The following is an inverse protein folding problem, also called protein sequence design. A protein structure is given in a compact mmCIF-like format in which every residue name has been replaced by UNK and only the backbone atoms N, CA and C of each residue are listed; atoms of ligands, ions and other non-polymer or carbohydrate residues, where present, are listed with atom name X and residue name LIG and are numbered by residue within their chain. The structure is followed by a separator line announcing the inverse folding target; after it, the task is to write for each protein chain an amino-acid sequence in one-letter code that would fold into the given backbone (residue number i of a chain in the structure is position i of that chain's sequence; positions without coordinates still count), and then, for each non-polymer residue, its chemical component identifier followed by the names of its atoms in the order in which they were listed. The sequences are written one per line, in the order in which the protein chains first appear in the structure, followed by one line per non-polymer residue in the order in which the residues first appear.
data_IF_347856457073
#
_entry.id   IF_347856457073
#
_cell.length_a   1.000
_cell.length_b   1.000
_cell.length_c   1.000
_cell.angle_alpha   90.00
_cell.angle_beta   90.00
_cell.angle_gamma   90.00
#
_symmetry.space_group_name_H-M   'P 1'
#
loop_
_entity.id
_entity.type
_entity.pdbx_description
1 polymer ?
#
# COMPACT_ATOMS: atom_id res chain seq x y z
N UNK A 1 -16.78 -12.62 22.70
CA UNK A 1 -16.90 -11.44 22.85
C UNK A 1 -16.59 -10.34 21.61
N UNK A 2 -17.85 -10.31 20.19
CA UNK A 2 -16.96 -9.96 19.28
C UNK A 2 -16.62 -8.57 19.50
N UNK A 3 -15.04 -8.38 19.41
CA UNK A 3 -14.15 -6.90 19.32
C UNK A 3 -14.96 -5.85 17.97
N UNK A 4 -16.20 -5.37 18.49
CA UNK A 4 -16.32 -3.75 18.01
C UNK A 4 -15.15 -3.52 17.40
N UNK A 5 -14.80 -3.28 16.08
CA UNK A 5 -13.78 -2.54 15.50
C UNK A 5 -14.13 -1.09 15.61
N UNK A 6 -13.51 -0.69 16.38
CA UNK A 6 -13.76 0.83 16.47
C UNK A 6 -13.14 1.45 15.34
N UNK A 7 -14.20 2.48 14.87
CA UNK A 7 -13.45 3.40 13.84
C UNK A 7 -12.48 3.94 14.13
N UNK A 8 -11.52 4.16 13.40
CA UNK A 8 -10.09 4.28 14.03
C UNK A 8 -10.42 6.00 13.30
N UNK A 9 -10.47 7.29 14.11
CA UNK A 9 -10.56 8.50 13.54
C UNK A 9 -9.31 8.45 12.71
N UNK A 10 -9.28 8.96 11.39
CA UNK A 10 -8.36 9.17 10.35
C UNK A 10 -7.28 10.40 11.30
N UNK A 11 -6.45 9.83 11.12
CA UNK A 11 -5.19 10.72 11.92
C UNK A 11 -4.84 12.06 11.25
N UNK A 12 -4.50 13.04 11.53
CA UNK A 12 -4.22 14.32 11.04
C UNK A 12 -2.81 14.55 9.92
N UNK A 13 -1.94 13.27 10.35
CA UNK A 13 -0.80 12.84 9.23
C UNK A 13 -0.82 11.76 8.93
N UNK A 14 -0.77 10.74 7.83
CA UNK A 14 -0.54 9.43 7.78
C UNK A 14 0.05 8.44 6.10
N UNK A 15 0.16 7.54 5.82
CA UNK A 15 0.93 7.47 4.72
C UNK A 15 -0.98 7.30 3.85
N UNK A 16 -0.90 7.44 2.66
CA UNK A 16 -2.28 6.92 1.85
C UNK A 16 -1.63 6.43 0.64
N UNK A 17 -2.37 5.42 0.39
CA UNK A 17 -2.76 4.73 -0.77
C UNK A 17 -3.68 4.39 -1.42
N UNK A 18 -3.33 4.55 -3.03
CA UNK A 18 -4.70 3.75 -3.99
C UNK A 18 -4.63 2.84 -4.41
N UNK A 19 -5.70 1.93 -4.58
CA UNK A 19 -5.19 0.24 -4.97
C UNK A 19 -6.38 0.03 -5.27
N UNK A 20 -6.13 -0.95 -6.96
CA UNK A 20 -6.96 -0.88 -7.77
C UNK A 20 -6.43 -2.61 -8.26
N UNK A 21 -7.62 -3.11 -9.31
CA UNK A 21 -6.96 -4.56 -9.80
C UNK A 21 -5.40 -4.24 -10.43
N UNK A 22 -4.72 -5.09 -9.66
CA UNK A 22 -3.50 -5.57 -10.19
C UNK A 22 -3.32 -6.76 -10.55
N UNK A 23 -1.90 -7.00 -11.68
CA UNK A 23 -2.20 -7.99 -12.56
C UNK A 23 -2.72 -9.26 -12.22
N UNK A 24 -4.11 -9.15 -12.50
CA UNK A 24 -5.48 -9.82 -12.87
C UNK A 24 -6.08 -10.08 -11.43
N UNK A 25 -5.81 -10.00 -10.75
CA UNK A 25 -6.12 -10.42 -9.45
C UNK A 25 -7.22 -9.18 -9.31
N UNK A 26 -8.40 -9.49 -8.85
CA UNK A 26 -9.47 -8.37 -7.75
C UNK A 26 -8.99 -7.99 -6.71
N UNK A 27 -9.97 -7.25 -6.29
CA UNK A 27 -9.13 -6.15 -4.88
C UNK A 27 -9.62 -7.23 -3.55
N UNK A 28 -10.61 -8.00 -3.96
CA UNK A 28 -11.08 -9.07 -3.16
C UNK A 28 -9.74 -10.16 -2.64
N UNK A 29 -9.50 -10.47 -3.83
CA UNK A 29 -8.20 -11.84 -4.40
C UNK A 29 -6.97 -11.21 -3.60
N UNK A 30 -6.76 -9.48 -3.70
CA UNK A 30 -5.91 -9.04 -3.30
C UNK A 30 -5.39 -9.11 -1.45
N UNK A 31 -6.69 -8.70 -1.49
CA UNK A 31 -7.26 -8.57 0.53
C UNK A 31 -7.05 -10.07 0.95
N UNK A 32 -7.31 -10.66 0.30
CA UNK A 32 -7.30 -12.53 1.01
C UNK A 32 -6.02 -12.97 1.19
N UNK A 33 -5.26 -12.49 0.00
CA UNK A 33 -3.73 -12.39 0.11
C UNK A 33 -3.42 -12.28 1.14
N UNK A 34 -3.19 -10.48 1.32
CA UNK A 34 -2.56 -10.33 2.63
C UNK A 34 -3.22 -10.17 4.03
N UNK A 35 -4.28 -10.83 4.01
CA UNK A 35 -4.88 -11.30 5.27
C UNK A 35 -3.65 -12.69 5.17
N UNK A 36 -3.68 -13.64 4.25
CA UNK A 36 -3.13 -14.66 4.60
C UNK A 36 -1.11 -14.49 4.97
N UNK A 37 -0.83 -13.54 4.72
CA UNK A 37 0.66 -13.07 4.70
C UNK A 37 0.40 -12.84 5.94
N UNK A 38 -0.77 -11.84 6.54
CA UNK A 38 -1.19 -10.79 8.19
C UNK A 38 -0.87 -12.72 9.04
N UNK A 39 -1.72 -13.29 8.65
CA UNK A 39 -1.45 -14.54 9.82
C UNK A 39 -0.42 -14.90 10.08
N UNK A 40 0.34 -15.29 9.03
CA UNK A 40 1.58 -16.38 8.51
C UNK A 40 2.89 -15.14 9.23
N UNK A 41 2.72 -14.12 9.35
CA UNK A 41 3.72 -13.05 9.96
C UNK A 41 2.92 -12.55 11.22
N UNK A 42 2.79 -12.79 12.27
CA UNK A 42 2.33 -11.99 13.55
C UNK A 42 1.59 -11.28 13.58
N UNK A 43 0.98 -10.97 12.43
CA UNK A 43 -0.06 -9.47 12.18
C UNK A 43 0.36 -8.82 11.09
N UNK A 44 1.64 -9.28 10.40
CA UNK A 44 2.28 -8.30 9.50
C UNK A 44 2.06 -8.59 8.29
N UNK A 45 1.83 -7.39 7.20
CA UNK A 45 1.60 -7.62 5.33
C UNK A 45 2.51 -6.84 4.80
N UNK A 46 3.02 -6.85 3.63
CA UNK A 46 3.90 -6.34 2.75
C UNK A 46 2.73 -5.68 1.96
N UNK A 47 2.92 -4.31 1.46
CA UNK A 47 2.45 -3.22 0.07
C UNK A 47 2.83 -2.65 -0.49
N UNK A 48 3.08 -3.24 -1.97
CA UNK A 48 3.72 -2.51 -3.26
C UNK A 48 3.44 -1.51 -3.25
N UNK A 49 4.43 -0.35 -3.72
CA UNK A 49 4.21 0.91 -4.32
C UNK A 49 5.45 0.94 -5.09
N UNK A 50 5.09 1.95 -6.21
CA UNK A 50 5.46 1.87 -7.95
C UNK A 50 6.65 3.07 -7.20
N UNK A 51 6.31 4.15 -6.19
CA UNK A 51 7.18 5.25 -6.22
C UNK A 51 7.87 5.33 -4.79
N UNK A 52 8.58 6.22 -4.41
CA UNK A 52 9.42 5.91 -2.86
C UNK A 52 8.73 7.40 -2.40
N UNK A 53 8.53 6.66 -1.04
CA UNK A 53 7.64 7.94 -0.17
C UNK A 53 8.76 7.96 1.19
N UNK A 54 10.07 7.55 0.96
CA UNK A 54 11.34 7.38 2.38
C UNK A 54 11.41 9.05 3.15
N UNK A 55 11.34 9.89 2.33
CA UNK A 55 11.37 11.44 2.53
C UNK A 55 10.50 11.83 3.85
N UNK A 56 9.21 11.08 3.17
CA UNK A 56 7.79 11.33 3.79
C UNK A 56 7.30 9.95 4.89
N UNK A 57 8.07 8.99 5.11
CA UNK A 57 8.04 8.37 6.10
C UNK A 57 8.81 8.17 7.42
N UNK A 58 9.75 8.87 7.05
CA UNK A 58 10.92 9.73 8.31
C UNK A 58 10.40 10.74 8.85
N UNK A 59 10.01 11.80 8.09
CA UNK A 59 8.64 12.81 8.91
C UNK A 59 7.31 12.52 9.72
N UNK A 60 6.84 11.26 9.55
CA UNK A 60 5.98 10.56 9.72
C UNK A 60 6.17 10.16 11.05
N UNK A 61 7.46 8.95 11.05
CA UNK A 61 7.81 8.13 11.99
C UNK A 61 8.35 9.59 13.10
N UNK A 62 8.62 10.69 12.68
CA UNK A 62 8.94 11.80 13.83
C UNK A 62 7.98 11.86 14.43
N UNK A 63 6.84 12.37 13.60
CA UNK A 63 5.96 12.94 14.41
C UNK A 63 4.43 11.87 15.28
N UNK A 64 4.77 10.56 15.14
CA UNK A 64 3.68 9.66 15.63
C UNK A 64 4.71 8.05 16.16
N UNK A 65 4.07 7.73 17.05
CA UNK A 65 4.89 6.28 17.65
C UNK A 65 4.21 5.14 17.17
N UNK A 66 2.73 5.74 16.10
CA UNK A 66 1.42 4.83 15.62
C UNK A 66 1.26 5.07 14.25
N UNK A 67 2.33 5.06 13.15
CA UNK A 67 1.94 5.68 11.76
C UNK A 67 1.08 4.88 11.23
N UNK A 68 0.16 5.65 10.61
CA UNK A 68 -1.66 5.03 10.12
C UNK A 68 -0.73 4.96 8.33
N UNK A 69 -1.35 4.38 8.01
CA UNK A 69 -1.51 3.74 6.71
C UNK A 69 -2.96 3.73 6.13
N UNK A 70 -3.60 4.51 5.20
CA UNK A 70 -5.05 4.23 4.36
C UNK A 70 -4.68 3.73 3.13
N UNK A 71 -5.78 2.51 2.86
CA UNK A 71 -6.04 2.41 1.53
C UNK A 71 -7.08 2.43 1.11
N UNK A 72 -6.97 3.64 -0.20
CA UNK A 72 -8.56 3.83 -0.79
C UNK A 72 -8.45 2.97 -2.06
N UNK A 73 -10.20 2.85 -2.76
CA UNK A 73 -10.13 2.18 -3.74
C UNK A 73 -9.42 3.29 -4.98
N UNK A 74 -8.91 2.83 -6.06
CA UNK A 74 -9.07 3.79 -7.15
C UNK A 74 -10.02 4.12 -7.50
N UNK A 75 -10.53 5.12 -8.01
CA UNK A 75 -11.86 5.50 -8.74
C UNK A 75 -11.61 5.68 -10.41
N UNK A 76 -12.01 4.16 -11.00
CA UNK A 76 -11.76 4.00 -12.36
C UNK A 76 -12.01 2.46 -12.79
N UNK A 77 -12.14 1.99 -14.31
CA UNK A 77 -11.96 0.78 -14.36
C UNK A 77 -10.25 0.59 -14.93
N UNK A 78 -10.22 -1.00 -14.25
CA UNK A 78 -8.33 -1.13 -14.03
C UNK A 78 -7.78 -0.93 -15.80
N UNK A 79 -6.80 -0.41 -15.96
CA UNK A 79 -5.67 -0.56 -17.43
C UNK A 79 -5.68 -1.79 -18.21
N UNK A 80 -5.93 -2.11 -19.74
CA UNK A 80 -5.88 -3.37 -20.17
C UNK A 80 -4.29 -3.92 -19.47
N UNK A 81 -3.16 -3.27 -19.61
CA UNK A 81 -1.83 -3.46 -18.86
C UNK A 81 -1.85 -4.05 -17.40
N UNK A 82 -3.11 -3.98 -16.89
CA UNK A 82 -2.87 -4.50 -15.24
C UNK A 82 -3.46 -5.76 -15.20
N UNK A 83 -4.20 -6.83 -16.95
CA UNK A 83 -4.56 -7.77 -16.92
C UNK A 83 -3.77 -8.63 -16.87
N UNK A 84 -2.56 -8.82 -17.47
CA UNK A 84 -2.00 -9.69 -17.96
C UNK A 84 -0.44 -9.23 -18.55
N UNK A 85 0.70 -8.93 -17.40
CA UNK A 85 1.93 -9.01 -17.23
C UNK A 85 2.69 -10.00 -18.15
N UNK A 86 3.56 -9.81 -19.17
CA UNK A 86 4.51 -10.84 -19.77
C UNK A 86 5.67 -11.82 -18.72
N UNK A 87 5.91 -11.10 -17.30
CA UNK A 87 6.26 -11.76 -16.90
C UNK A 87 6.11 -10.83 -15.39
N UNK A 88 5.95 -12.30 -14.42
CA UNK A 88 5.85 -11.59 -12.58
C UNK A 88 7.22 -12.06 -12.43
N UNK A 89 7.32 -10.82 -11.32
CA UNK A 89 8.59 -11.08 -10.24
C UNK A 89 7.97 -10.72 -9.03
N UNK A 90 8.62 -11.32 -8.29
CA UNK A 90 8.60 -11.71 -6.84
C UNK A 90 9.80 -10.99 -6.05
N UNK A 91 9.84 -10.09 -5.05
CA UNK A 91 10.72 -9.04 -4.64
C UNK A 91 11.24 -10.20 -2.93
N UNK A 92 12.21 -10.69 -2.90
CA UNK A 92 12.48 -11.38 -2.01
C UNK A 92 13.39 -10.24 -0.59
N UNK A 93 14.16 -9.45 -1.23
CA UNK A 93 14.82 -8.57 -0.08
C UNK A 93 14.65 -6.95 -0.89
N UNK A 94 15.17 -6.02 0.28
CA UNK A 94 15.49 -4.57 0.00
C UNK A 94 16.31 -3.75 0.88
N UNK A 95 16.21 -2.84 1.19
CA UNK A 95 17.13 -1.78 1.58
C UNK A 95 15.53 -0.93 2.60
N UNK A 96 16.15 -1.20 4.10
CA UNK A 96 15.24 0.02 4.66
C UNK A 96 15.94 1.59 4.99
N UNK A 97 14.83 2.03 5.39
CA UNK A 97 15.10 3.67 5.42
C UNK A 97 16.62 4.13 6.39
N UNK A 98 17.56 3.35 7.09
CA UNK A 98 18.83 3.36 7.00
C UNK A 98 19.71 2.86 6.05
N UNK A 99 19.43 2.21 5.11
CA UNK A 99 20.07 1.71 3.92
C UNK A 99 20.12 0.12 4.38
N UNK A 100 19.85 -0.79 5.47
CA UNK A 100 20.09 -1.68 6.15
C UNK A 100 19.31 -2.36 5.32
N UNK A 101 20.06 -3.79 5.17
CA UNK A 101 19.33 -4.75 4.35
C UNK A 101 18.11 -5.64 4.83
N UNK A 102 17.15 -5.83 4.23
CA UNK A 102 16.47 -6.58 4.77
C UNK A 102 15.37 -7.55 3.88
N UNK A 103 15.15 -8.91 4.72
CA UNK A 103 14.64 -9.82 4.05
C UNK A 103 12.96 -10.27 3.91
N UNK A 104 12.88 -9.97 3.13
CA UNK A 104 10.94 -10.26 3.18
C UNK A 104 10.77 -11.64 3.86
N UNK A 105 9.81 -12.02 4.52
CA UNK A 105 9.39 -13.14 5.14
C UNK A 105 9.10 -13.88 4.16
N UNK A 106 9.12 -15.29 4.16
CA UNK A 106 8.85 -16.12 3.33
C UNK A 106 7.34 -16.15 2.64
N UNK A 107 6.48 -15.49 3.17
CA UNK A 107 4.78 -15.35 2.67
C UNK A 107 4.89 -13.94 2.04
N UNK A 108 5.55 -13.18 2.32
CA UNK A 108 5.29 -12.11 2.35
C UNK A 108 5.28 -12.22 0.20
N UNK A 109 4.17 -11.41 -0.28
CA UNK A 109 3.85 -11.61 -1.45
C UNK A 109 4.10 -10.71 -2.45
N UNK A 110 5.18 -9.84 -2.50
CA UNK A 110 5.41 -7.95 -3.24
C UNK A 110 5.58 -8.02 -4.85
N UNK A 111 4.74 -8.52 -5.72
CA UNK A 111 4.84 -8.50 -7.02
C UNK A 111 5.22 -7.25 -7.50
N UNK A 112 5.60 -7.14 -8.93
CA UNK A 112 5.45 -6.33 -10.16
C UNK A 112 5.48 -6.79 -11.59
N UNK A 113 4.65 -6.29 -12.25
CA UNK A 113 5.23 -6.56 -13.82
C UNK A 113 6.09 -6.35 -14.49
N UNK A 114 6.15 -7.00 -15.46
CA UNK A 114 7.55 -6.41 -16.22
C UNK A 114 7.20 -6.87 -17.88
N UNK A 115 8.62 -7.03 -18.40
CA UNK A 115 9.11 -7.36 -19.98
C UNK A 115 10.39 -8.22 -19.73
N UNK A 116 10.67 -9.42 -20.16
CA UNK A 116 12.34 -9.98 -20.22
C UNK A 116 13.31 -8.88 -20.42
N UNK A 117 13.74 -8.78 -19.45
CA UNK A 117 15.13 -7.56 -19.46
C UNK A 117 14.62 -6.76 -17.53
N UNK A 118 13.82 -7.29 -17.02
CA UNK A 118 13.27 -6.55 -15.26
C UNK A 118 12.38 -5.49 -16.03
N UNK A 119 12.03 -4.90 -14.38
CA UNK A 119 11.09 -4.19 -14.58
C UNK A 119 11.93 -2.09 -14.88
N UNK A 120 13.09 -2.53 -14.65
CA UNK A 120 13.45 -1.50 -14.75
C UNK A 120 13.58 0.07 -14.04
N UNK A 121 12.03 -0.16 -13.22
CA UNK A 121 12.08 0.94 -12.80
C UNK A 121 12.62 0.38 -11.26
N UNK A 122 12.76 1.58 -9.99
CA UNK A 122 12.46 1.10 -8.40
C UNK A 122 11.31 0.77 -7.93
N UNK A 123 10.97 -0.63 -7.23
CA UNK A 123 10.09 -1.08 -6.83
C UNK A 123 10.40 -1.04 -5.05
N UNK A 124 8.94 -0.39 -4.15
CA UNK A 124 9.58 -0.35 -2.74
C UNK A 124 7.87 -1.33 -2.19
N UNK A 125 8.24 -1.44 -0.89
CA UNK A 125 7.01 -2.07 -0.20
C UNK A 125 6.90 -0.94 1.16
N UNK A 126 5.49 -0.83 1.60
CA UNK A 126 5.22 -0.39 3.04
C UNK A 126 4.77 -1.74 3.95
N UNK A 127 5.12 -2.05 5.17
CA UNK A 127 5.64 -2.99 5.72
C UNK A 127 4.63 -2.02 7.23
N UNK A 128 3.25 -3.57 7.00
CA UNK A 128 2.15 -2.88 7.49
C UNK A 128 1.70 -3.76 8.23
N UNK A 129 0.89 -3.61 9.73
CA UNK A 129 0.52 -4.20 10.41
C UNK A 129 -0.82 -3.83 10.74
N UNK A 130 -1.56 -5.25 11.49
CA UNK A 130 -3.30 -4.95 11.51
C UNK A 130 -3.14 -6.08 12.83
N UNK A 131 -3.93 -6.16 13.92
CA UNK A 131 -4.47 -6.89 15.12
C UNK A 131 -5.54 -7.81 14.63
N UNK A 132 -6.42 -6.91 13.69
CA UNK A 132 -7.43 -7.14 13.28
C UNK A 132 -7.30 -8.15 11.52
N UNK A 133 -8.92 -8.73 11.50
CA UNK A 133 -8.73 -9.55 9.61
C UNK A 133 -8.49 -8.21 8.51
N UNK A 134 -7.85 -8.48 7.93
CA UNK A 134 -7.93 -7.42 6.99
C UNK A 134 -9.40 -7.72 6.17
N UNK A 135 -10.44 -6.81 5.67
CA UNK A 135 -11.30 -6.98 5.47
C UNK A 135 -11.69 -5.63 4.79
N UNK A 136 -12.44 -5.29 3.41
CA UNK A 136 -13.03 -4.08 2.96
C UNK A 136 -14.45 -3.92 3.76
N UNK A 137 -13.96 -2.98 4.55
CA UNK A 137 -15.45 -2.87 5.39
C UNK A 137 -16.05 -1.37 4.74
N UNK A 138 -17.03 -1.34 4.76
CA UNK A 138 -17.69 -0.14 4.76
C UNK A 138 -17.99 1.06 6.07
N UNK A 139 -16.84 1.16 6.49
CA UNK A 139 -16.78 2.26 7.20
C UNK A 139 -16.92 3.75 6.07
N UNK A 140 -18.01 4.59 7.13
CA UNK A 140 -18.26 6.05 6.68
C UNK A 140 -16.87 6.64 6.37
N UNK A 141 -15.75 6.55 6.73
CA UNK A 141 -14.40 6.97 6.78
C UNK A 141 -13.97 7.38 5.13
N UNK A 142 -13.88 9.03 4.81
CA UNK A 142 -13.43 9.26 3.72
C UNK A 142 -12.39 10.26 3.82
N UNK A 143 -11.60 10.07 2.81
CA UNK A 143 -10.50 11.34 2.86
C UNK A 143 -10.95 12.43 1.67
N UNK A 144 -10.69 13.32 1.81
CA UNK A 144 -10.77 14.47 1.33
C UNK A 144 -9.60 15.25 0.50
N UNK A 145 -9.42 14.34 -1.36
CA UNK A 145 -8.16 14.63 -1.63
C UNK A 145 -7.67 15.83 -1.71
N UNK A 146 -8.55 16.63 -1.93
CA UNK A 146 -8.39 18.31 -2.35
C UNK A 146 -7.72 19.19 -0.77
N UNK A 147 -7.80 18.25 0.29
CA UNK A 147 -7.09 18.83 1.72
C UNK A 147 -6.10 18.02 1.91
N UNK A 148 -5.26 17.16 1.05
CA UNK A 148 -4.51 16.68 1.19
C UNK A 148 -3.31 17.08 0.75
N UNK A 149 -1.78 17.58 2.03
CA UNK A 149 -0.75 17.70 1.38
C UNK A 149 -0.15 16.99 1.51
N UNK A 150 1.03 16.88 0.45
CA UNK A 150 2.66 16.34 1.00
C UNK A 150 3.13 16.52 2.34
N UNK A 151 3.04 15.90 3.26
CA UNK A 151 3.81 16.20 4.41
C UNK A 151 5.06 17.08 4.69
N UNK A 152 6.00 16.56 3.65
CA UNK A 152 7.21 16.61 3.51
C UNK A 152 7.19 18.55 2.85
N UNK A 153 7.06 18.59 1.62
CA UNK A 153 6.81 19.71 0.51
C UNK A 153 5.71 20.48 0.81
N UNK A 154 4.33 19.93 1.51
CA UNK A 154 3.16 21.16 1.56
C UNK A 154 2.65 21.23 0.18
N UNK A 155 3.36 20.35 -0.56
CA UNK A 155 2.09 20.75 -2.23
C UNK A 155 0.82 20.40 -1.70
N UNK A 156 0.03 20.58 -2.88
CA UNK A 156 -0.86 19.27 -3.44
C UNK A 156 -0.64 18.17 -3.37
N UNK A 157 -1.66 17.20 -3.17
CA UNK A 157 -1.19 15.85 -4.28
C UNK A 157 -1.14 16.32 -5.86
N UNK A 158 -0.24 15.35 -6.92
CA UNK A 158 -0.46 15.24 -8.21
C UNK A 158 -2.15 13.82 -8.28
N UNK A 159 -2.59 14.61 -9.52
CA UNK A 159 -3.54 13.23 -9.83
C UNK A 159 -3.31 11.79 -10.02
N UNK A 160 -2.11 11.76 -10.43
CA UNK A 160 -1.07 10.73 -10.54
C UNK A 160 -0.67 9.71 -9.45
N UNK A 161 -0.66 10.19 -8.09
CA UNK A 161 0.44 10.17 -7.14
C UNK A 161 -0.61 8.75 -6.72
N UNK A 162 -0.09 7.97 -6.39
CA UNK A 162 -1.05 6.40 -6.00
C UNK A 162 -0.64 6.55 -4.78
N UNK A 163 0.26 6.61 -4.23
CA UNK A 163 0.96 6.40 -2.67
C UNK A 163 1.71 7.86 -1.94
N UNK A 164 1.45 8.51 -1.02
CA UNK A 164 2.10 9.86 -0.73
C UNK A 164 2.18 9.49 1.00
N UNK A 165 3.05 10.24 1.66
CA UNK A 165 2.31 10.28 3.22
C UNK A 165 2.16 12.17 3.21
N UNK A 166 0.59 12.03 4.00
CA UNK A 166 0.54 13.46 3.67
C UNK A 166 -0.13 13.58 5.23
N UNK A 167 -0.37 14.79 5.45
CA UNK A 167 -1.07 15.59 6.53
C UNK A 167 -2.66 16.46 5.83
N UNK A 168 -3.84 16.13 6.24
CA UNK A 168 -5.36 16.95 6.41
C UNK A 168 -4.98 18.13 6.73
N UNK A 169 -5.59 19.40 6.02
CA UNK A 169 -5.65 21.04 6.02
C UNK A 169 -7.41 20.82 6.79
N UNK A 170 -7.44 20.98 7.97
CA UNK A 170 -9.26 21.41 8.82
C UNK A 170 -9.40 22.28 8.21
N UNK A 171 -10.71 22.64 8.13
CA UNK A 171 -11.25 23.92 7.65
C UNK A 171 -11.63 24.18 6.39
N UNK A 172 -10.90 23.20 4.82
CA UNK A 172 -11.79 23.05 3.74
C UNK A 172 -12.82 22.91 3.87
N UNK A 173 -13.48 23.80 2.64
CA UNK A 173 -14.96 23.36 2.53
C UNK A 173 -15.24 21.80 1.59
N UNK A 174 -15.59 20.45 2.04
CA UNK A 174 -15.56 19.64 1.45
C UNK A 174 -15.89 19.13 -0.03
N UNK A 175 -14.77 18.82 -0.17
CA UNK A 175 -14.94 18.49 -1.95
C UNK A 175 -15.04 17.75 -2.33
N UNK A 176 -16.05 17.45 -4.09
CA UNK A 176 -16.31 16.20 -4.48
C UNK A 176 -15.41 14.92 -4.75
N UNK A 177 -14.25 15.21 -4.58
CA UNK A 177 -13.47 13.90 -4.74
C UNK A 177 -12.85 13.34 -3.18
N UNK A 178 -13.47 12.64 -2.99
CA UNK A 178 -13.64 11.92 -1.62
C UNK A 178 -13.65 10.85 -2.21
N UNK A 179 -12.56 9.51 -1.19
CA UNK A 179 -12.10 8.75 -1.21
C UNK A 179 -12.48 7.97 0.03
N UNK A 180 -13.34 6.83 -0.17
CA UNK A 180 -13.93 6.14 0.70
C UNK A 180 -11.78 5.38 1.52
N UNK A 181 -12.13 5.32 2.89
CA UNK A 181 -11.17 4.50 3.27
C UNK A 181 -11.67 3.41 3.30
N UNK A 182 -11.44 1.96 2.44
CA UNK A 182 -11.69 0.67 2.74
C UNK A 182 -10.66 0.09 3.64
N UNK A 183 -9.65 0.19 4.00
CA UNK A 183 -8.95 -0.51 5.17
C UNK A 183 -7.95 0.38 5.59
N UNK A 184 -7.69 0.41 6.96
CA UNK A 184 -6.75 0.88 7.50
C UNK A 184 -5.50 0.10 8.65
N UNK A 185 -4.97 0.32 8.59
CA UNK A 185 -3.44 -0.83 9.01
C UNK A 185 -2.27 0.69 9.95
N UNK A 186 -1.39 -0.26 10.80
CA UNK A 186 -0.71 0.81 11.62
C UNK A 186 0.59 0.75 10.47
N UNK A 187 1.58 1.11 10.35
CA UNK A 187 3.13 0.40 9.77
C UNK A 187 3.94 0.65 10.73
N UNK A 188 4.48 -1.16 10.49
CA UNK A 188 5.45 -1.54 11.27
C UNK A 188 6.88 -1.52 11.13
N UNK A 189 7.80 -1.91 11.68
CA UNK A 189 9.19 -1.81 11.11
C UNK A 189 9.35 -2.85 10.11
N UNK A 190 10.10 -2.84 9.28
CA UNK A 190 11.17 -1.79 8.81
C UNK A 190 10.05 -0.30 8.25
N UNK A 191 8.99 0.04 8.27
CA UNK A 191 8.08 0.71 7.89
C UNK A 191 8.29 0.75 6.42
N UNK A 192 9.19 1.04 5.39
CA UNK A 192 9.29 1.42 4.45
C UNK A 192 11.05 0.52 3.85
N UNK A 193 10.53 -0.48 2.50
CA UNK A 193 11.38 -1.05 2.19
C UNK A 193 11.88 -0.84 0.51
N UNK A 194 12.97 -0.03 0.30
CA UNK A 194 13.28 -0.07 -1.17
C UNK A 194 13.68 -1.49 -1.57
N UNK A 195 12.80 -1.94 -2.26
CA UNK A 195 13.22 -3.73 -2.83
C UNK A 195 14.54 -3.77 -4.36
N UNK A 196 15.23 -4.71 -3.99
CA UNK A 196 16.63 -4.59 -4.50
C UNK A 196 16.85 -6.07 -5.69
N UNK A 197 16.50 -6.94 -4.79
CA UNK A 197 16.08 -8.47 -4.92
C UNK A 197 15.26 -9.30 -5.30
N UNK A 198 15.09 -9.77 -6.42
CA UNK A 198 13.83 -10.03 -7.07
C UNK A 198 14.08 -12.08 -7.57
N UNK A 199 13.35 -12.37 -7.86
CA UNK A 199 13.14 -13.85 -8.64
C UNK A 199 12.08 -13.54 -9.55
N UNK A 200 12.07 -13.83 -11.03
CA UNK A 200 11.39 -14.31 -11.68
C UNK A 200 10.40 -15.56 -11.87
N UNK A 201 8.87 -15.47 -11.41
CA UNK A 201 8.08 -16.33 -11.78
C UNK A 201 7.69 -16.56 -13.06
N UNK A 202 7.56 -17.95 -13.23
CA UNK A 202 7.31 -18.38 -14.50
C UNK A 202 5.77 -17.95 -14.59
N UNK A 203 4.90 -16.94 -15.68
CA UNK A 203 3.83 -16.69 -15.90
C UNK A 203 2.77 -18.43 -16.14
N UNK A 204 2.40 -19.30 -15.41
CA UNK A 204 1.75 -20.47 -15.75
C UNK A 204 0.08 -19.62 -16.14
N UNK A 205 -0.54 -19.49 -17.07
CA UNK A 205 -1.94 -19.15 -17.38
C UNK A 205 -2.39 -20.25 -16.74
N UNK A 206 -3.41 -20.13 -15.66
CA UNK A 206 -4.31 -20.98 -15.19
C UNK A 206 -5.00 -21.58 -16.79
N UNK A 207 -4.78 -22.83 -16.99
CA UNK A 207 -5.33 -23.68 -17.73
C UNK A 207 -7.37 -23.59 -17.21
N UNK A 208 -7.75 -23.06 -18.26
CA UNK A 208 -9.04 -22.85 -17.82
C UNK A 208 -9.89 -24.41 -18.41
N UNK A 209 -10.31 -25.13 -17.25
CA UNK A 209 -11.12 -26.63 -17.63
C UNK A 209 -12.44 -26.42 -17.89
#
# INVERSE_FOLDING_TARGET
MPHLAQAQAIPSAFCWTRFGTEAGESIEEIVDRKEQERQHNEGVFFWGIGNSVAPGMSALLAMSDRPTVLFSPIRGKPRAVDRSPAARFVWTAGLDLNGERFELPPMARVTSGGSPGGSGRPHYALVCSSPSPLSIDADDAEVDFLALRNLVSGNPLGVSQVTAVVRSIEGQARSDMRYRVAMQAELAPPYFVRLTEVVAEPFVAASVS
#
